data_IF_264531422240
#
_entry.id   IF_264531422240
#
_cell.length_a   1.000
_cell.length_b   1.000
_cell.length_c   1.000
_cell.angle_alpha   90.00
_cell.angle_beta   90.00
_cell.angle_gamma   90.00
#
_symmetry.space_group_name_H-M   'P 1'
#
loop_
_entity.id
_entity.type
_entity.pdbx_description
1 polymer ?
#
# COMPACT_ATOMS: atom_id res chain seq x y z
N UNK A 1 28.36 -35.53 3.77
CA UNK A 1 28.19 -33.64 3.83
C UNK A 1 26.66 -33.72 2.84
N UNK A 2 25.80 -33.98 4.22
CA UNK A 2 24.57 -33.47 3.12
C UNK A 2 24.13 -32.42 2.69
N UNK A 3 23.79 -31.82 1.64
CA UNK A 3 23.37 -30.64 1.47
C UNK A 3 21.78 -30.38 1.78
N UNK A 4 21.75 -29.89 2.89
CA UNK A 4 20.08 -29.66 2.85
C UNK A 4 19.41 -28.74 1.91
N UNK A 5 18.11 -29.20 1.31
CA UNK A 5 17.72 -28.58 0.30
C UNK A 5 16.98 -27.33 0.89
N UNK A 6 17.66 -26.36 0.33
CA UNK A 6 17.13 -24.44 0.17
C UNK A 6 15.54 -24.78 0.13
N UNK A 7 14.50 -24.90 0.83
CA UNK A 7 13.50 -24.67 0.48
C UNK A 7 12.96 -23.25 -0.37
N UNK A 8 12.61 -23.43 -1.56
CA UNK A 8 12.27 -22.00 -1.93
C UNK A 8 11.21 -21.10 -1.76
N UNK A 9 10.93 -19.73 -1.44
CA UNK A 9 10.15 -19.33 0.12
C UNK A 9 8.56 -19.46 -1.10
N UNK A 10 7.67 -19.98 -0.07
CA UNK A 10 6.46 -20.50 -0.59
C UNK A 10 5.49 -19.04 -0.33
N UNK A 11 5.30 -18.76 -1.28
CA UNK A 11 4.65 -17.18 -1.94
C UNK A 11 2.55 -16.94 -1.49
N UNK A 12 2.58 -18.56 -1.60
CA UNK A 12 1.19 -18.43 -2.28
C UNK A 12 1.28 -20.42 -0.89
N UNK A 13 0.57 -20.00 0.12
CA UNK A 13 0.12 -21.27 1.02
C UNK A 13 -1.31 -21.97 0.04
N UNK A 14 -0.65 -23.45 0.22
CA UNK A 14 -1.98 -24.24 -0.16
C UNK A 14 -2.51 -24.82 1.29
N UNK A 15 -3.81 -24.01 1.22
CA UNK A 15 -5.08 -24.75 2.04
C UNK A 15 -5.89 -23.41 1.93
N UNK A 16 -7.15 -23.35 2.72
CA UNK A 16 -8.17 -22.96 3.25
C UNK A 16 -8.05 -22.21 3.91
N UNK A 17 -7.06 -20.91 3.80
CA UNK A 17 -7.45 -19.46 4.13
C UNK A 17 -7.55 -18.22 3.31
N UNK A 18 -8.56 -17.80 4.11
CA UNK A 18 -9.01 -16.60 3.81
C UNK A 18 -7.91 -15.53 2.90
N UNK A 19 -8.07 -15.24 1.63
CA UNK A 19 -6.77 -14.49 1.11
C UNK A 19 -7.68 -13.03 0.79
N UNK A 20 -6.91 -12.12 1.30
CA UNK A 20 -7.14 -10.67 1.48
C UNK A 20 -6.37 -9.57 0.84
N UNK A 21 -6.27 -8.91 -0.51
CA UNK A 21 -5.52 -8.38 -0.92
C UNK A 21 -6.08 -6.59 -0.14
N UNK A 22 -4.67 -6.00 0.21
CA UNK A 22 -3.91 -4.51 0.74
C UNK A 22 -3.44 -4.36 0.10
N UNK A 23 -4.17 -2.54 -0.36
CA UNK A 23 -2.60 -1.97 -1.01
C UNK A 23 -2.42 -1.45 0.05
N UNK A 24 -0.91 -0.61 -0.38
CA UNK A 24 -0.04 0.24 0.64
C UNK A 24 -0.11 1.19 -0.45
N UNK A 25 -0.54 2.46 -0.03
CA UNK A 25 -0.42 3.54 -1.28
C UNK A 25 0.49 5.10 -0.49
N UNK A 26 0.42 5.55 -1.89
CA UNK A 26 1.46 7.27 -1.29
C UNK A 26 2.10 7.16 -1.78
N UNK A 27 2.77 8.60 -1.68
CA UNK A 27 4.01 9.08 -2.92
C UNK A 27 4.80 8.13 -3.17
N UNK A 28 5.67 8.54 -3.80
CA UNK A 28 7.23 8.37 -4.35
C UNK A 28 8.25 8.60 -2.46
N UNK A 29 8.87 7.36 -2.11
CA UNK A 29 9.51 7.48 -1.07
C UNK A 29 9.41 7.76 0.49
N UNK A 30 7.92 8.20 0.49
CA UNK A 30 7.18 7.70 1.63
C UNK A 30 7.53 6.82 2.70
N UNK A 31 7.64 5.37 2.51
CA UNK A 31 7.72 3.97 3.27
C UNK A 31 7.12 3.29 2.89
N UNK A 32 6.46 3.02 2.07
CA UNK A 32 6.16 1.75 1.54
C UNK A 32 6.57 1.10 1.45
N UNK A 33 7.36 0.64 0.49
CA UNK A 33 8.34 -0.68 0.32
C UNK A 33 8.52 -0.90 2.14
N UNK A 34 9.39 -0.02 2.46
CA UNK A 34 9.54 0.06 4.81
C UNK A 34 8.53 -0.44 4.50
N UNK A 35 7.71 -0.89 4.75
CA UNK A 35 6.49 -1.18 5.72
C UNK A 35 5.80 -2.17 5.08
N UNK A 36 6.02 -2.18 3.78
CA UNK A 36 5.87 -3.95 3.66
C UNK A 36 7.04 -4.69 3.91
N UNK A 37 8.21 -4.41 3.67
CA UNK A 37 9.22 -5.58 3.93
C UNK A 37 9.02 -5.84 5.65
N UNK A 38 8.81 -4.49 6.27
CA UNK A 38 8.85 -4.41 8.15
C UNK A 38 7.77 -5.83 8.61
N UNK A 39 6.46 -5.80 7.31
CA UNK A 39 5.75 -6.69 7.90
C UNK A 39 5.23 -7.74 7.53
N UNK A 40 5.97 -8.16 6.11
CA UNK A 40 6.14 -9.56 5.40
C UNK A 40 6.91 -10.45 5.76
N UNK A 41 6.24 -11.56 6.09
CA UNK A 41 6.87 -12.71 6.70
C UNK A 41 7.65 -13.84 5.31
N UNK A 42 7.73 -13.43 4.68
CA UNK A 42 8.43 -13.80 3.42
C UNK A 42 9.07 -12.86 2.67
N UNK A 43 10.63 -12.72 1.86
CA UNK A 43 11.31 -11.92 1.45
C UNK A 43 10.29 -11.22 0.44
N UNK A 44 10.06 -9.63 0.07
CA UNK A 44 9.88 -8.51 -0.65
C UNK A 44 9.94 -9.16 -1.78
N UNK A 45 9.08 -9.63 -2.72
CA UNK A 45 8.92 -9.26 -4.12
C UNK A 45 8.89 -7.85 -4.64
N UNK A 46 10.07 -7.29 -5.34
CA UNK A 46 10.04 -6.30 -6.13
C UNK A 46 10.14 -6.87 -7.83
N UNK A 47 8.73 -6.51 -8.32
CA UNK A 47 8.37 -6.64 -9.59
C UNK A 47 8.49 -5.71 -10.13
N UNK A 48 9.12 -6.28 -11.59
CA UNK A 48 9.36 -5.01 -12.75
C UNK A 48 8.06 -5.74 -13.70
N UNK A 49 7.21 -4.19 -13.59
CA UNK A 49 6.19 -5.01 -15.08
C UNK A 49 6.90 -4.25 -16.18
N UNK A 50 7.01 -4.88 -17.15
CA UNK A 50 7.03 -4.36 -18.60
C UNK A 50 5.86 -3.97 -18.97
N UNK A 51 5.44 -2.53 -19.36
CA UNK A 51 4.36 -1.87 -19.43
C UNK A 51 4.69 -2.39 -21.29
N UNK A 52 3.64 -2.72 -21.46
CA UNK A 52 3.19 -2.96 -22.93
C UNK A 52 2.66 -1.40 -23.85
N UNK A 53 2.94 -1.35 -24.78
CA UNK A 53 2.45 0.01 -25.75
C UNK A 53 0.89 0.83 -24.91
N UNK A 54 -0.01 -0.08 -24.54
CA UNK A 54 -1.45 0.97 -24.10
C UNK A 54 -1.51 1.89 -23.57
N UNK A 55 -0.04 2.56 -23.02
CA UNK A 55 -0.17 3.44 -22.69
C UNK A 55 0.81 4.91 -23.06
N UNK A 56 0.95 4.31 -24.42
CA UNK A 56 1.82 5.23 -25.24
C UNK A 56 0.85 6.31 -25.64
N UNK A 57 -0.20 6.36 -25.57
CA UNK A 57 -0.82 7.52 -26.67
C UNK A 57 -1.02 8.95 -25.54
N UNK A 58 -0.40 8.97 -24.66
CA UNK A 58 -0.48 10.33 -23.82
C UNK A 58 0.56 11.44 -23.97
N UNK A 59 1.46 11.28 -24.58
CA UNK A 59 2.94 11.79 -24.81
C UNK A 59 3.03 11.91 -26.58
N UNK A 60 2.33 12.55 -27.24
CA UNK A 60 2.60 12.75 -28.51
C UNK A 60 3.68 13.85 -28.29
N UNK A 61 4.96 13.46 -28.45
CA UNK A 61 6.57 14.19 -28.80
C UNK A 61 7.72 14.09 -27.93
N UNK A 62 7.97 12.54 -28.20
CA UNK A 62 9.64 12.24 -28.41
C UNK A 62 9.79 10.75 -28.97
N UNK A 63 10.36 10.99 -30.37
CA UNK A 63 11.19 10.34 -30.89
C UNK A 63 11.29 8.65 -30.65
N UNK A 64 11.03 7.66 -31.47
CA UNK A 64 11.11 6.47 -31.68
C UNK A 64 12.09 5.48 -30.99
N UNK A 65 12.17 5.32 -29.90
CA UNK A 65 12.89 4.16 -29.51
C UNK A 65 11.99 3.39 -28.07
N UNK A 66 11.60 2.21 -28.62
CA UNK A 66 10.76 1.51 -27.35
C UNK A 66 10.93 1.76 -26.12
N UNK A 67 10.31 2.64 -25.44
CA UNK A 67 10.96 2.65 -23.55
C UNK A 67 9.56 1.93 -22.92
N UNK A 68 9.95 0.67 -22.66
CA UNK A 68 9.42 -0.16 -21.99
C UNK A 68 9.53 0.68 -20.65
N UNK A 69 8.85 1.17 -19.98
CA UNK A 69 8.67 1.59 -18.76
C UNK A 69 8.58 0.21 -17.56
N UNK A 70 9.50 -0.05 -17.18
CA UNK A 70 9.58 -0.66 -15.94
C UNK A 70 8.63 -0.51 -14.81
N UNK A 71 7.42 -0.98 -13.70
CA UNK A 71 7.13 -0.25 -13.06
C UNK A 71 7.33 -1.64 -11.74
N UNK A 72 7.93 -0.87 -10.98
CA UNK A 72 7.94 -1.60 -9.73
C UNK A 72 7.17 -1.83 -8.44
N UNK A 73 6.78 -3.00 -8.35
CA UNK A 73 5.53 -3.28 -7.20
C UNK A 73 6.13 -3.85 -6.00
N UNK A 74 6.20 -3.42 -5.02
CA UNK A 74 6.24 -4.24 -3.73
C UNK A 74 5.41 -5.24 -3.45
N UNK A 75 5.59 -6.47 -3.15
CA UNK A 75 4.54 -7.38 -3.06
C UNK A 75 5.36 -7.75 -1.61
N UNK A 76 4.47 -8.16 -0.37
CA UNK A 76 4.24 -8.56 0.76
C UNK A 76 3.80 -9.37 1.49
N UNK A 77 3.73 -10.34 2.24
CA UNK A 77 2.53 -11.55 2.48
C UNK A 77 2.72 -11.46 4.39
N UNK A 78 2.05 -11.43 4.76
CA UNK A 78 1.35 -11.34 6.22
C UNK A 78 0.01 -12.47 6.48
N UNK A 79 0.48 -13.27 7.16
CA UNK A 79 -0.32 -14.38 8.19
C UNK A 79 -0.81 -13.79 9.52
N UNK A 80 -1.60 -13.86 9.48
CA UNK A 80 -2.75 -13.62 10.85
C UNK A 80 -3.85 -14.21 11.32
N UNK A 81 -4.72 -13.74 12.41
CA UNK A 81 -5.64 -14.90 12.96
C UNK A 81 -5.35 -16.14 13.28
N UNK A 82 -4.13 -16.72 14.01
CA UNK A 82 -3.69 -17.71 13.94
C UNK A 82 -3.62 -18.95 12.79
N UNK A 83 -3.25 -18.02 11.48
CA UNK A 83 -2.99 -18.68 9.92
C UNK A 83 -4.49 -18.62 9.30
N UNK A 84 -5.30 -18.13 9.79
CA UNK A 84 -6.80 -18.12 9.33
C UNK A 84 -6.83 -17.41 7.98
N UNK A 85 -6.18 -16.33 8.14
CA UNK A 85 -6.01 -15.09 7.20
C UNK A 85 -4.94 -14.84 6.80
N UNK A 86 -4.88 -14.47 5.03
CA UNK A 86 -3.47 -14.26 4.98
C UNK A 86 -3.46 -12.93 3.92
N UNK A 87 -3.19 -11.73 4.48
CA UNK A 87 -2.87 -10.44 3.88
C UNK A 87 -1.86 -10.09 2.90
N UNK A 88 -2.01 -10.04 1.25
CA UNK A 88 -1.43 -9.73 0.43
C UNK A 88 -1.55 -8.08 0.12
N UNK A 89 -0.12 -7.45 0.59
CA UNK A 89 0.26 -6.69 0.67
C UNK A 89 0.82 -5.93 -0.84
N UNK A 90 0.28 -4.57 -1.29
CA UNK A 90 0.46 -4.59 -2.23
C UNK A 90 1.30 -2.98 -2.64
N UNK A 91 2.43 -2.69 -3.13
CA UNK A 91 2.63 -1.39 -2.62
C UNK A 91 2.10 -0.89 -4.31
N UNK A 92 1.68 0.40 -4.47
CA UNK A 92 1.63 1.17 -5.30
C UNK A 92 2.33 1.99 -5.95
N UNK A 93 2.41 2.74 -7.43
CA UNK A 93 3.72 3.17 -7.84
C UNK A 93 3.15 4.80 -7.43
N UNK A 94 4.51 5.09 -6.74
CA UNK A 94 3.97 6.33 -6.38
C UNK A 94 4.21 7.63 -6.83
N UNK A 95 4.15 7.35 -8.69
CA UNK A 95 4.48 8.43 -9.77
C UNK A 95 3.49 8.89 -10.65
N UNK A 96 3.46 9.52 -10.64
CA UNK A 96 1.83 10.25 -11.52
C UNK A 96 1.62 9.66 -13.05
N UNK A 97 2.68 9.18 -13.71
CA UNK A 97 2.57 8.73 -14.77
C UNK A 97 1.89 7.26 -14.45
N UNK A 98 1.81 6.37 -13.68
CA UNK A 98 1.01 5.22 -13.21
C UNK A 98 -0.30 5.51 -13.29
N UNK A 99 -0.53 6.95 -12.90
CA UNK A 99 -2.04 6.93 -12.86
C UNK A 99 -3.21 5.76 -13.51
N UNK A 100 -3.35 5.64 -14.83
CA UNK A 100 -3.42 5.23 -15.72
C UNK A 100 -3.83 3.48 -15.12
N UNK A 101 -3.14 3.13 -14.60
CA UNK A 101 -2.72 1.44 -13.57
C UNK A 101 -3.57 1.39 -12.30
N UNK A 102 -4.22 2.44 -11.50
CA UNK A 102 -4.77 2.87 -10.55
C UNK A 102 -6.03 2.18 -10.37
N UNK A 103 -6.65 1.91 -11.32
CA UNK A 103 -8.38 0.76 -11.64
C UNK A 103 -7.87 -0.46 -11.33
N UNK A 104 -6.76 -0.86 -12.02
CA UNK A 104 -6.18 -2.50 -12.16
C UNK A 104 -5.61 -2.82 -10.93
N UNK A 105 -4.79 -1.63 -10.33
CA UNK A 105 -4.03 -2.29 -8.81
C UNK A 105 -5.15 -2.28 -7.56
N UNK A 106 -6.71 -1.39 -7.67
CA UNK A 106 -7.32 -1.53 -6.72
C UNK A 106 -8.56 -2.77 -6.96
N UNK A 107 -8.38 -3.38 -8.17
CA UNK A 107 -9.16 -4.44 -8.47
C UNK A 107 -8.84 -5.78 -7.62
N UNK A 108 -10.44 -5.97 -6.75
CA UNK A 108 -9.97 -7.15 -5.45
C UNK A 108 -9.42 -6.78 -4.75
N UNK A 109 -9.26 -5.66 -4.35
CA UNK A 109 -8.42 -5.24 -2.98
C UNK A 109 -9.55 -4.91 -2.28
N UNK A 110 -9.32 -5.49 -0.85
CA UNK A 110 -10.20 -4.72 0.26
C UNK A 110 -10.70 -3.51 1.28
N UNK A 111 -9.45 -3.30 0.42
CA UNK A 111 -9.08 -1.62 1.34
C UNK A 111 -8.06 -1.32 1.37
N UNK A 112 -7.22 0.15 1.40
CA UNK A 112 -6.06 0.87 1.25
C UNK A 112 -5.20 1.20 2.62
N UNK A 113 -4.07 1.41 2.90
CA UNK A 113 -3.34 2.54 3.59
C UNK A 113 -2.37 3.15 2.74
N UNK A 114 -2.74 4.03 3.38
CA UNK A 114 -2.31 5.75 2.41
C UNK A 114 -0.97 6.42 3.52
N UNK A 115 -0.27 5.86 2.88
CA UNK A 115 0.97 6.60 4.12
C UNK A 115 1.59 7.48 3.47
N UNK A 116 1.49 8.57 4.92
CA UNK A 116 1.50 9.88 4.40
C UNK A 116 2.72 10.58 5.26
N UNK A 117 3.47 11.45 5.17
CA UNK A 117 4.41 12.33 5.66
C UNK A 117 4.30 13.87 6.01
N UNK A 118 4.39 14.34 7.03
CA UNK A 118 4.16 15.45 8.00
C UNK A 118 4.95 16.81 7.29
N UNK A 119 6.20 16.50 6.42
CA UNK A 119 7.40 17.10 5.96
C UNK A 119 6.65 17.42 4.46
N UNK A 120 5.75 16.53 4.44
CA UNK A 120 5.32 16.98 2.23
C UNK A 120 3.89 16.05 2.54
N UNK A 121 2.99 17.23 3.10
CA UNK A 121 1.43 16.17 2.92
C UNK A 121 1.08 16.64 1.57
N UNK A 122 1.18 17.76 1.13
CA UNK A 122 0.53 17.89 -0.30
C UNK A 122 0.71 17.05 -0.96
N UNK A 123 1.55 16.31 -0.63
CA UNK A 123 2.00 15.14 -1.93
C UNK A 123 1.08 14.48 -2.01
N UNK A 124 0.21 13.92 -0.91
CA UNK A 124 -0.48 12.79 -0.76
C UNK A 124 -1.95 12.99 -0.57
N UNK A 125 -2.50 13.90 -1.35
CA UNK A 125 -3.69 14.63 -1.39
C UNK A 125 -4.06 13.69 -3.22
N UNK A 126 -2.82 13.75 -3.84
CA UNK A 126 -3.95 13.03 -5.18
C UNK A 126 -3.76 11.71 -5.21
N UNK A 127 -3.07 11.37 -4.24
CA UNK A 127 -3.14 9.29 -3.87
C UNK A 127 -4.20 8.82 -3.17
N UNK A 128 -4.77 9.86 -2.13
CA UNK A 128 -5.73 9.99 -1.59
C UNK A 128 -7.26 10.35 -2.45
N UNK A 129 -7.32 10.75 -3.53
CA UNK A 129 -8.27 11.45 -4.25
C UNK A 129 -8.34 9.59 -5.13
N UNK A 130 -6.97 9.35 -5.66
CA UNK A 130 -6.93 7.93 -7.00
C UNK A 130 -8.04 7.08 -5.82
N UNK A 131 -7.03 7.14 -4.29
CA UNK A 131 -8.33 5.52 -3.30
C UNK A 131 -9.35 5.91 -3.63
N UNK A 132 -9.96 7.20 -3.29
CA UNK A 132 -11.21 7.43 -3.43
C UNK A 132 -11.98 7.57 -4.42
N UNK A 133 -12.13 7.57 -5.34
CA UNK A 133 -11.81 7.42 -6.89
C UNK A 133 -12.43 5.87 -7.27
N UNK A 134 -11.65 5.01 -6.61
CA UNK A 134 -11.84 3.93 -6.66
C UNK A 134 -12.46 3.07 -5.59
N UNK A 135 -13.11 3.78 -4.88
CA UNK A 135 -14.13 3.58 -3.77
C UNK A 135 -13.81 2.88 -2.74
N UNK A 136 -12.51 2.56 -2.72
CA UNK A 136 -12.13 1.57 -1.50
C UNK A 136 -11.99 2.41 -0.21
N UNK A 137 -12.49 2.09 0.67
CA UNK A 137 -11.92 2.28 2.29
C UNK A 137 -10.83 2.16 2.32
N UNK A 138 -10.11 3.04 3.36
CA UNK A 138 -8.74 3.64 3.47
C UNK A 138 -8.72 3.76 5.16
N UNK A 139 -7.41 3.29 5.19
CA UNK A 139 -6.65 4.52 6.51
C UNK A 139 -5.84 4.84 6.18
N UNK A 140 -5.25 5.91 7.10
CA UNK A 140 -4.44 7.07 6.60
C UNK A 140 -3.10 6.61 7.80
N UNK A 141 -2.14 6.38 7.38
CA UNK A 141 -0.76 6.51 8.30
C UNK A 141 0.39 7.19 8.13
N UNK A 142 0.46 7.66 9.36
CA UNK A 142 1.64 9.03 9.11
C UNK A 142 2.99 8.49 9.15
N UNK A 143 3.84 8.47 8.49
CA UNK A 143 5.02 8.26 8.82
C UNK A 143 6.01 8.82 8.92
N UNK A 144 6.35 8.54 10.60
CA UNK A 144 7.77 9.29 11.09
C UNK A 144 9.15 9.24 10.97
N UNK A 145 9.55 10.29 10.28
CA UNK A 145 10.98 10.39 9.77
C UNK A 145 11.84 11.44 10.87
N UNK A 146 12.54 11.30 11.10
CA UNK A 146 13.70 11.71 12.37
C UNK A 146 13.19 13.64 11.80
N UNK A 147 13.16 14.21 11.02
CA UNK A 147 12.85 15.47 11.17
C UNK A 147 11.16 16.13 11.01
N UNK A 148 10.34 14.87 10.92
CA UNK A 148 8.75 15.00 10.87
C UNK A 148 8.22 16.44 11.89
N UNK A 149 7.92 17.46 11.45
CA UNK A 149 6.99 18.12 12.09
C UNK A 149 5.87 17.71 12.96
N UNK A 150 6.03 17.80 14.36
CA UNK A 150 4.73 17.30 14.97
C UNK A 150 3.70 18.14 15.17
N UNK A 151 2.50 17.32 14.75
CA UNK A 151 1.50 17.86 14.50
C UNK A 151 0.27 16.99 15.73
N UNK A 152 -0.99 17.85 16.64
CA UNK A 152 -1.70 17.02 17.34
C UNK A 152 -2.66 16.18 15.89
N UNK A 153 -3.75 15.66 16.37
CA UNK A 153 -4.37 14.51 15.91
C UNK A 153 -5.52 15.44 14.89
N UNK A 154 -6.07 16.49 15.51
CA UNK A 154 -7.34 17.20 15.37
C UNK A 154 -6.53 18.29 13.96
N UNK A 155 -5.46 18.91 14.10
CA UNK A 155 -4.66 19.77 13.15
C UNK A 155 -4.44 18.76 11.73
N UNK A 156 -4.18 17.49 11.88
CA UNK A 156 -3.32 16.79 10.88
C UNK A 156 -4.51 15.83 9.75
N UNK A 157 -6.09 16.02 10.58
CA UNK A 157 -7.22 15.39 9.95
C UNK A 157 -7.34 16.70 9.25
N UNK A 158 -7.88 17.71 9.47
CA UNK A 158 -7.86 19.16 9.10
C UNK A 158 -6.97 19.57 7.83
N UNK A 159 -5.98 19.20 7.97
CA UNK A 159 -5.01 19.40 6.76
C UNK A 159 -4.84 18.47 5.61
N UNK A 160 -5.28 17.06 6.32
CA UNK A 160 -5.23 16.10 5.20
C UNK A 160 -6.96 16.09 4.61
N UNK A 161 -7.67 16.98 4.93
CA UNK A 161 -9.15 17.20 4.62
C UNK A 161 -10.06 15.49 5.06
N UNK A 162 -9.58 14.61 5.99
CA UNK A 162 -9.97 13.95 6.64
C UNK A 162 -11.60 13.68 6.97
N UNK A 163 -12.58 13.02 6.43
CA UNK A 163 -13.75 12.39 6.68
C UNK A 163 -13.22 12.05 8.63
N UNK A 164 -14.59 12.29 9.43
CA UNK A 164 -14.55 11.93 10.59
C UNK A 164 -14.54 10.34 10.98
N UNK A 165 -14.73 9.58 9.93
CA UNK A 165 -14.81 8.21 10.42
C UNK A 165 -13.53 7.51 9.31
N UNK A 166 -12.87 8.25 8.92
CA UNK A 166 -11.48 7.56 7.94
C UNK A 166 -10.23 7.26 9.30
N UNK A 167 -10.02 6.01 9.52
CA UNK A 167 -9.13 6.11 10.62
C UNK A 167 -7.46 6.99 10.64
N UNK A 168 -6.69 7.29 11.00
CA UNK A 168 -5.66 8.12 11.03
C UNK A 168 -4.38 7.38 12.46
N UNK A 169 -3.62 7.23 11.82
CA UNK A 169 -2.29 6.35 12.96
C UNK A 169 -0.94 7.09 12.80
N UNK A 170 -0.40 7.48 13.80
CA UNK A 170 0.86 7.97 13.96
C UNK A 170 1.44 6.35 13.80
N UNK A 171 2.49 6.11 12.86
CA UNK A 171 3.59 5.14 12.53
C UNK A 171 5.24 5.04 12.10
N UNK A 172 5.79 4.53 12.51
CA UNK A 172 7.46 4.10 11.79
C UNK A 172 6.91 2.76 11.10
N UNK A 173 7.22 3.39 9.81
CA UNK A 173 7.37 2.51 8.85
C UNK A 173 8.56 0.97 9.07
N UNK A 174 9.17 1.43 10.04
CA UNK A 174 10.47 0.52 10.11
C UNK A 174 10.68 -0.46 10.59
N UNK A 175 9.28 -0.07 12.04
CA UNK A 175 8.98 -0.66 13.31
C UNK A 175 7.37 -1.43 12.90
N UNK A 176 7.61 -2.79 13.36
CA UNK A 176 6.66 -4.15 12.72
C UNK A 176 5.90 -3.60 14.02
N UNK A 177 5.54 -3.54 15.00
CA UNK A 177 4.85 -3.42 16.29
C UNK A 177 3.80 -2.18 15.29
N UNK A 178 4.09 -0.70 15.17
CA UNK A 178 4.02 0.37 14.68
C UNK A 178 3.36 0.01 13.14
N UNK A 179 3.44 -0.49 12.33
CA UNK A 179 3.28 -0.75 11.02
C UNK A 179 2.13 -2.15 11.23
N UNK A 180 2.26 -2.85 12.02
CA UNK A 180 0.90 -3.54 12.44
C UNK A 180 -0.04 -3.12 12.76
N UNK A 181 -0.10 -2.13 13.66
CA UNK A 181 -1.20 -1.13 14.23
C UNK A 181 -1.80 -0.54 13.48
N UNK A 182 -1.09 0.20 12.22
CA UNK A 182 -1.59 1.14 11.16
C UNK A 182 -2.59 -0.20 9.83
N UNK A 183 -2.45 -1.37 10.23
CA UNK A 183 -2.63 -2.19 9.75
C UNK A 183 -4.28 -2.93 10.41
N UNK A 184 -4.39 -3.21 11.70
CA UNK A 184 -5.06 -3.01 12.56
C UNK A 184 -6.22 -1.92 12.15
N UNK A 185 -6.19 -0.57 12.47
CA UNK A 185 -6.56 0.08 12.34
C UNK A 185 -7.40 0.30 11.26
N UNK A 186 -6.97 -0.28 9.69
CA UNK A 186 -7.66 -0.33 8.56
C UNK A 186 -8.53 -1.52 8.65
N UNK A 187 -7.98 -2.82 8.99
CA UNK A 187 -9.12 -3.76 9.26
C UNK A 187 -9.98 -3.19 10.64
N UNK A 188 -9.94 -3.00 11.43
CA UNK A 188 -11.06 -2.32 12.37
C UNK A 188 -12.03 -1.71 11.75
N UNK A 189 -11.89 -0.60 10.62
CA UNK A 189 -12.75 0.66 9.91
C UNK A 189 -13.52 -0.61 8.83
N UNK A 190 -12.63 -1.15 8.06
CA UNK A 190 -13.60 -1.94 7.18
C UNK A 190 -14.32 -2.99 7.58
N UNK A 191 -14.27 -3.79 8.74
CA UNK A 191 -15.07 -4.37 9.91
C UNK A 191 -16.15 -3.57 10.15
N UNK A 192 -16.12 -2.97 10.51
CA UNK A 192 -17.32 -1.67 10.95
C UNK A 192 -18.37 -1.20 10.11
N UNK A 193 -17.55 -0.78 8.54
CA UNK A 193 -18.30 -0.59 7.23
C UNK A 193 -19.21 -2.10 7.06
N UNK A 194 -18.60 -2.90 6.84
CA UNK A 194 -18.96 -4.37 6.41
C UNK A 194 -20.47 -4.53 7.23
N UNK A 195 -20.36 -4.61 8.80
CA UNK A 195 -21.37 -4.20 9.62
C UNK A 195 -22.20 -3.33 9.95
N UNK A 196 -21.97 -2.51 9.25
CA UNK A 196 -23.27 -1.09 8.85
C UNK A 196 -24.06 -0.94 8.13
N UNK A 197 -23.94 -2.12 6.89
CA UNK A 197 -25.00 -2.59 5.76
C UNK A 197 -25.20 -3.95 5.67
N UNK A 198 -25.96 -4.15 7.15
CA UNK A 198 -26.65 -5.62 7.73
C UNK A 198 -27.83 -5.12 7.72
#
# INVERSE_FOLDING_TARGET
MGSSPSSAPVYLPDSNHERVKILVAGPFGIGKTTMIRTLSEIPSLHTEEVMTDAAAHVDELAVADKKTTTVAIDFGRLTIAQGRIVLYLFGTPGQRRFKPLWSDYARGALGALVIVDTRRLADSFEVMDLIEETGLDYAVAVNQFPESPAYDEETLRVKLDLEDHTPMVICDARDWDSSLNALRALAAHLVTRAGGNL
#
